data_IF_054460206461
#
_entry.id   IF_054460206461
#
_cell.length_a   1.000
_cell.length_b   1.000
_cell.length_c   1.000
_cell.angle_alpha   90.00
_cell.angle_beta   90.00
_cell.angle_gamma   90.00
#
_symmetry.space_group_name_H-M   'P 1'
#
loop_
_entity.id
_entity.type
_entity.pdbx_description
1 polymer ?
#
# COMPACT_ATOMS: atom_id res chain seq x y z
N UNK A 1 -9.85 9.34 4.71
CA UNK A 1 -8.84 9.04 5.71
C UNK A 1 -7.70 9.48 4.71
N UNK A 2 -6.23 10.30 5.32
CA UNK A 2 -5.48 10.55 3.82
C UNK A 2 -4.20 9.36 4.53
N UNK A 3 -3.89 8.82 3.05
CA UNK A 3 -2.33 8.09 3.52
C UNK A 3 -1.47 8.63 4.05
N UNK A 4 -0.96 7.65 5.32
CA UNK A 4 0.34 8.13 5.29
C UNK A 4 1.45 7.42 5.01
N UNK A 5 1.69 6.22 5.21
CA UNK A 5 2.40 5.29 4.42
C UNK A 5 1.97 4.30 3.76
N UNK A 6 2.07 4.03 2.69
CA UNK A 6 2.16 2.42 1.53
C UNK A 6 3.33 2.00 1.81
N UNK A 7 3.62 0.63 2.20
CA UNK A 7 4.56 -0.29 2.30
C UNK A 7 4.51 -0.83 1.99
N UNK A 8 5.45 -1.24 0.30
CA UNK A 8 4.97 -2.75 -0.05
C UNK A 8 6.28 -3.57 -0.24
N UNK A 9 5.96 -5.12 -0.07
CA UNK A 9 7.06 -5.87 0.27
C UNK A 9 7.07 -6.72 -0.62
N UNK A 10 8.46 -6.71 -1.94
CA UNK A 10 8.61 -7.81 -2.57
C UNK A 10 8.68 -8.93 -2.35
N UNK A 11 8.59 -10.27 -2.97
CA UNK A 11 9.20 -11.70 -3.10
C UNK A 11 10.56 -11.51 -2.33
N UNK A 12 11.39 -10.74 -3.31
CA UNK A 12 13.04 -10.64 -3.12
C UNK A 12 13.35 -9.81 -1.51
N UNK A 13 12.05 -9.88 -1.13
CA UNK A 13 12.44 -9.25 0.30
C UNK A 13 12.93 -7.33 0.01
N UNK A 14 13.10 -6.71 -1.30
CA UNK A 14 13.08 -5.43 -1.60
C UNK A 14 11.59 -4.67 -0.63
N UNK A 15 11.79 -3.84 -0.52
CA UNK A 15 10.44 -2.62 -0.22
C UNK A 15 10.53 -1.63 -0.41
N UNK A 16 9.01 -1.26 -1.15
CA UNK A 16 8.65 0.14 -1.35
C UNK A 16 8.13 0.73 -0.44
N UNK A 17 8.43 2.15 -0.56
CA UNK A 17 7.20 2.82 0.44
C UNK A 17 6.90 4.03 -0.35
N UNK A 18 6.04 4.67 0.19
CA UNK A 18 5.29 5.88 -0.78
C UNK A 18 4.25 6.37 -0.21
N UNK A 19 4.16 7.57 0.15
CA UNK A 19 3.10 8.37 0.66
C UNK A 19 1.79 9.17 0.00
N UNK A 20 1.93 8.38 -1.36
CA UNK A 20 0.42 9.04 -2.04
C UNK A 20 0.10 8.10 -2.47
N UNK A 21 -1.21 8.38 -2.77
CA UNK A 21 -2.13 7.22 -3.51
C UNK A 21 -1.64 6.71 -4.85
N UNK A 22 -1.31 7.81 -5.51
CA UNK A 22 -1.41 7.60 -6.95
C UNK A 22 0.09 7.03 -6.81
N UNK A 23 1.27 7.33 -6.27
CA UNK A 23 2.73 6.79 -6.13
C UNK A 23 2.07 4.65 -5.86
N UNK A 24 1.56 4.61 -4.96
CA UNK A 24 1.29 3.28 -4.15
C UNK A 24 0.56 2.35 -5.42
N UNK A 25 -0.15 3.24 -6.08
CA UNK A 25 -0.74 2.93 -7.38
C UNK A 25 0.02 1.88 -8.29
N UNK A 26 0.99 2.89 -8.85
CA UNK A 26 2.25 2.65 -10.13
C UNK A 26 2.63 1.71 -9.60
N UNK A 27 3.25 1.75 -7.81
CA UNK A 27 4.26 0.40 -7.91
C UNK A 27 3.65 -0.77 -7.36
N UNK A 28 2.17 -0.47 -7.18
CA UNK A 28 1.45 -1.82 -7.35
C UNK A 28 1.00 -2.03 -8.82
N UNK A 29 1.18 -1.61 -9.60
CA UNK A 29 1.44 -1.70 -11.11
C UNK A 29 2.50 -2.50 -12.05
N UNK A 30 3.17 -1.57 -11.68
CA UNK A 30 4.97 -2.09 -11.71
C UNK A 30 5.53 -3.59 -11.52
N UNK A 31 5.20 -3.80 -10.18
CA UNK A 31 5.23 -4.73 -9.23
C UNK A 31 4.53 -5.90 -9.10
N UNK A 32 3.06 -6.40 -9.68
CA UNK A 32 2.36 -6.69 -9.89
C UNK A 32 3.01 -8.23 -10.20
N UNK A 33 3.38 -8.16 -11.73
CA UNK A 33 4.18 -9.37 -12.04
C UNK A 33 5.40 -9.93 -11.44
N UNK A 34 6.07 -9.44 -10.74
CA UNK A 34 7.29 -9.79 -9.77
C UNK A 34 7.07 -10.20 -8.53
N UNK A 35 5.72 -10.51 -8.11
CA UNK A 35 5.67 -11.03 -6.79
C UNK A 35 5.58 -10.43 -5.96
N UNK A 36 4.37 -9.41 -4.88
CA UNK A 36 4.56 -8.89 -3.70
C UNK A 36 4.07 -9.97 -2.51
N UNK A 37 4.54 -9.67 -1.93
CA UNK A 37 4.80 -10.52 -0.39
C UNK A 37 3.52 -9.83 0.45
N UNK A 38 3.65 -8.82 1.12
CA UNK A 38 3.06 -7.96 1.74
C UNK A 38 2.97 -6.50 1.03
N UNK A 39 1.27 -6.40 1.53
CA UNK A 39 1.26 -4.59 1.18
C UNK A 39 0.67 -4.20 3.11
N UNK A 40 1.15 -3.21 3.30
CA UNK A 40 0.70 -2.41 4.61
C UNK A 40 0.26 -0.97 4.32
N UNK A 41 -0.61 -0.94 4.74
CA UNK A 41 -1.53 0.69 4.46
C UNK A 41 -1.34 1.71 5.79
N UNK A 42 -0.55 2.61 6.08
CA UNK A 42 -0.95 3.42 7.36
C UNK A 42 -1.66 4.55 6.74
N UNK A 43 -3.10 4.95 7.12
CA UNK A 43 -3.86 6.17 7.06
C UNK A 43 -3.75 7.05 8.25
N UNK A 44 -3.84 8.21 7.84
CA UNK A 44 -4.22 9.18 9.44
C UNK A 44 -5.76 9.55 8.77
N UNK A 45 -6.31 9.90 9.71
CA UNK A 45 -7.52 10.93 10.25
C UNK A 45 -6.95 12.60 10.60
N UNK A 46 -5.44 12.56 11.05
CA UNK A 46 -4.76 13.74 11.25
C UNK A 46 -4.95 13.52 13.29
N UNK A 47 -5.34 12.74 13.60
CA UNK A 47 -5.12 12.61 15.05
C UNK A 47 -4.43 11.17 15.32
N UNK A 48 -4.93 10.54 14.62
CA UNK A 48 -4.16 8.81 14.75
C UNK A 48 -4.08 8.63 13.11
N UNK A 49 -3.13 7.07 13.63
CA UNK A 49 -2.93 6.37 12.58
C UNK A 49 -4.05 4.94 12.30
N UNK A 50 -4.11 4.53 11.48
CA UNK A 50 -4.70 3.58 11.53
C UNK A 50 -4.24 2.62 10.03
N UNK A 51 -3.75 1.40 10.57
CA UNK A 51 -3.22 0.64 9.68
C UNK A 51 -3.99 -0.89 9.03
N UNK A 52 -3.88 -1.09 7.89
CA UNK A 52 -4.58 -1.80 7.23
C UNK A 52 -3.11 -2.93 6.59
N UNK A 53 -3.46 -4.47 6.84
CA UNK A 53 -3.07 -5.43 6.49
C UNK A 53 -3.99 -5.85 5.11
N UNK A 54 -3.77 -5.83 3.78
CA UNK A 54 -4.71 -6.86 2.83
C UNK A 54 -3.87 -7.67 2.74
N UNK A 55 -4.77 -8.74 2.74
CA UNK A 55 -4.80 -10.19 2.02
C UNK A 55 -4.28 -10.32 0.83
N UNK A 56 -5.04 -9.64 -0.10
CA UNK A 56 -5.17 -9.77 -1.53
C UNK A 56 -4.56 -8.23 -2.40
N UNK A 57 -4.07 -8.06 -3.10
CA UNK A 57 -3.34 -7.49 -4.83
C UNK A 57 -5.05 -6.13 -4.43
N UNK A 58 -5.98 -7.18 -4.88
CA UNK A 58 -7.00 -5.96 -5.18
C UNK A 58 -8.04 -5.45 -4.13
N UNK A 59 -8.09 -5.92 -2.56
CA UNK A 59 -8.48 -5.36 -1.56
C UNK A 59 -7.28 -4.56 -1.27
N UNK A 60 -6.08 -4.34 -1.57
CA UNK A 60 -4.68 -3.21 -1.53
C UNK A 60 -5.26 -1.99 -1.84
N UNK A 61 -5.66 -2.39 -3.54
CA UNK A 61 -5.99 -1.30 -4.56
C UNK A 61 -7.48 -0.75 -3.99
N UNK A 62 -8.18 -1.32 -3.78
CA UNK A 62 -9.62 -0.90 -2.87
C UNK A 62 -9.47 -0.11 -1.86
N UNK A 63 -8.27 -0.54 -1.20
CA UNK A 63 -8.45 0.22 0.14
C UNK A 63 -7.49 1.68 -0.01
N UNK A 64 -6.61 1.76 -1.08
CA UNK A 64 -5.62 2.82 -1.41
C UNK A 64 -6.92 4.00 -2.01
N UNK A 65 -7.95 3.18 -3.28
CA UNK A 65 -8.87 4.16 -3.80
C UNK A 65 -9.94 4.71 -2.87
N UNK A 66 -10.25 4.29 -1.71
CA UNK A 66 -11.33 4.53 -0.54
C UNK A 66 -10.45 5.30 0.51
N UNK A 67 -8.70 6.07 0.38
CA UNK A 67 -8.54 6.78 1.04
C UNK A 67 -8.95 8.28 0.72
#
# INVERSE_FOLDING_TARGET
MVLHTCRIVLSNQQVLTSQSVEQSLSFLEDEADKGISKIEIDATDGNQIHSYMSHSLEESIENLMNL
#
